data_IF_181443169503
#
_entry.id   IF_181443169503
#
_cell.length_a   1.000
_cell.length_b   1.000
_cell.length_c   1.000
_cell.angle_alpha   90.00
_cell.angle_beta   90.00
_cell.angle_gamma   90.00
#
_symmetry.space_group_name_H-M   'P 1'
#
loop_
_entity.id
_entity.type
_entity.pdbx_description
1 polymer ?
#
# COMPACT_ATOMS: atom_id res chain seq x y z
N UNK A 1 -6.08 19.19 -44.88
CA UNK A 1 -4.64 18.69 -44.46
C UNK A 1 -5.08 17.75 -43.04
N UNK A 2 -4.47 16.44 -42.69
CA UNK A 2 -4.96 15.40 -41.54
C UNK A 2 -4.65 16.21 -40.54
N UNK A 3 -5.79 16.39 -39.58
CA UNK A 3 -5.48 16.87 -38.03
C UNK A 3 -4.97 15.49 -37.40
N UNK A 4 -3.65 16.41 -36.85
CA UNK A 4 -2.84 15.22 -36.04
C UNK A 4 -3.65 15.51 -34.85
N UNK A 5 -4.41 14.19 -34.40
CA UNK A 5 -5.00 13.71 -32.94
C UNK A 5 -3.80 13.83 -32.03
N UNK A 6 -4.38 15.00 -31.25
CA UNK A 6 -3.52 15.17 -30.34
C UNK A 6 -3.42 14.12 -28.97
N UNK A 7 -1.75 13.68 -29.16
CA UNK A 7 -1.77 12.58 -28.10
C UNK A 7 -1.54 12.96 -26.54
N UNK A 8 -3.15 12.47 -26.42
CA UNK A 8 -3.61 12.74 -24.88
C UNK A 8 -3.37 11.21 -24.22
N UNK A 9 -3.14 10.43 -25.12
CA UNK A 9 -3.84 9.12 -24.37
C UNK A 9 -2.37 8.35 -23.35
N UNK A 10 -1.11 8.86 -23.98
CA UNK A 10 0.06 8.60 -23.09
C UNK A 10 0.47 9.96 -22.00
N UNK A 11 -0.08 10.67 -22.03
CA UNK A 11 -0.12 11.92 -20.70
C UNK A 11 -0.60 11.25 -19.75
N UNK A 12 -2.06 10.45 -20.00
CA UNK A 12 -2.96 10.33 -19.28
C UNK A 12 -2.35 8.88 -18.58
N UNK A 13 -1.48 8.42 -19.30
CA UNK A 13 -1.23 7.04 -18.86
C UNK A 13 0.35 6.78 -18.06
N UNK A 14 0.92 8.02 -17.99
CA UNK A 14 2.23 8.15 -17.33
C UNK A 14 1.96 8.80 -15.83
N UNK A 15 0.45 9.74 -16.11
CA UNK A 15 0.30 10.33 -15.00
C UNK A 15 -0.57 9.06 -14.30
N UNK A 16 -0.86 8.18 -14.58
CA UNK A 16 -1.58 6.94 -13.92
C UNK A 16 -0.28 6.14 -13.51
N UNK A 17 0.33 5.66 -13.93
CA UNK A 17 2.08 4.97 -13.20
C UNK A 17 2.15 5.88 -11.95
N UNK A 18 2.51 7.12 -12.25
CA UNK A 18 2.91 8.04 -11.30
C UNK A 18 1.90 8.07 -10.22
N UNK A 19 0.57 7.88 -10.24
CA UNK A 19 -0.67 7.88 -9.09
C UNK A 19 -0.06 6.47 -8.18
N UNK A 20 0.24 5.29 -9.15
CA UNK A 20 -0.15 4.09 -8.80
C UNK A 20 1.08 3.83 -7.64
N UNK A 21 2.56 4.47 -8.24
CA UNK A 21 3.65 4.30 -7.48
C UNK A 21 3.39 5.42 -6.02
N UNK A 22 2.96 6.65 -5.67
CA UNK A 22 2.51 7.70 -4.87
C UNK A 22 1.70 6.46 -4.08
N UNK A 23 0.51 6.29 -4.41
CA UNK A 23 -0.80 5.39 -3.56
C UNK A 23 0.84 4.28 -2.86
N UNK A 24 1.34 3.29 -3.65
CA UNK A 24 1.98 2.61 -3.13
C UNK A 24 3.00 2.89 -2.02
N UNK A 25 3.71 4.17 -2.18
CA UNK A 25 4.24 4.96 -1.09
C UNK A 25 3.42 5.02 0.12
N UNK A 26 2.37 5.54 -0.07
CA UNK A 26 1.52 5.98 0.75
C UNK A 26 0.97 5.05 2.14
N UNK A 27 0.97 3.46 1.25
CA UNK A 27 -0.34 2.43 1.92
C UNK A 27 0.82 1.67 2.98
N UNK A 28 1.89 1.86 2.11
CA UNK A 28 3.94 1.66 2.72
C UNK A 28 3.64 2.04 4.18
N UNK A 29 4.04 3.87 3.80
CA UNK A 29 4.11 4.21 5.48
C UNK A 29 3.00 4.34 6.37
N UNK A 30 1.69 3.97 5.60
CA UNK A 30 0.80 4.02 6.68
C UNK A 30 0.38 2.39 7.50
N UNK A 31 1.12 1.41 6.54
CA UNK A 31 1.08 0.42 7.22
C UNK A 31 2.30 0.05 8.49
N UNK A 32 3.66 0.84 7.97
CA UNK A 32 4.58 0.74 8.77
C UNK A 32 3.95 1.52 9.86
N UNK A 33 3.37 2.68 10.21
CA UNK A 33 2.47 3.18 10.99
C UNK A 33 2.11 2.81 12.40
N UNK A 34 1.31 1.42 11.62
CA UNK A 34 0.15 1.02 12.23
C UNK A 34 0.81 -0.06 13.26
N UNK A 35 2.24 -0.91 12.66
CA UNK A 35 3.05 -1.97 12.99
C UNK A 35 3.61 -1.51 13.98
N UNK A 36 4.56 -0.40 13.65
CA UNK A 36 5.20 0.47 14.98
C UNK A 36 4.15 0.61 16.10
N UNK A 37 2.98 1.22 15.83
CA UNK A 37 2.25 1.18 17.03
C UNK A 37 1.87 0.60 17.66
N UNK A 38 1.51 -0.87 16.87
CA UNK A 38 1.43 -2.41 17.78
C UNK A 38 2.61 -2.67 18.00
N UNK A 39 3.72 -2.40 17.80
CA UNK A 39 4.97 -2.89 18.21
C UNK A 39 5.17 -2.65 19.58
N UNK A 40 5.05 -0.95 20.13
CA UNK A 40 5.50 0.19 20.78
C UNK A 40 4.29 -0.63 21.78
N UNK A 41 3.06 -0.61 21.22
CA UNK A 41 2.09 -1.08 22.64
C UNK A 41 2.49 -2.83 23.62
N UNK A 42 2.89 -3.79 22.04
CA UNK A 42 3.28 -5.21 22.89
C UNK A 42 4.25 -4.48 23.53
N UNK A 43 5.36 -4.05 23.35
CA UNK A 43 6.38 -3.45 24.09
C UNK A 43 6.27 -3.07 25.78
N UNK A 44 5.33 -1.98 25.80
CA UNK A 44 4.70 -1.76 26.94
C UNK A 44 4.22 -2.40 27.97
N UNK A 45 3.10 -3.68 27.01
CA UNK A 45 2.84 -4.61 27.85
C UNK A 45 3.63 -5.64 28.29
N UNK A 46 4.84 -5.82 27.69
CA UNK A 46 5.82 -6.71 28.34
C UNK A 46 6.54 -6.30 29.82
N UNK A 47 6.64 -4.78 29.71
CA UNK A 47 7.26 -4.05 30.92
C UNK A 47 6.02 -4.04 32.10
N UNK A 48 4.91 -4.12 31.58
CA UNK A 48 3.54 -3.88 32.77
C UNK A 48 3.17 -5.54 32.69
N UNK A 49 3.54 -5.81 33.71
CA UNK A 49 3.73 -7.46 34.48
C UNK A 49 2.22 -7.53 34.67
N UNK A 50 0.73 -6.79 35.12
CA UNK A 50 -0.43 -6.95 34.82
C UNK A 50 -1.52 -6.26 33.71
N UNK A 51 -0.44 -6.06 32.09
CA UNK A 51 -1.34 -5.39 30.77
C UNK A 51 -1.92 -7.09 30.77
N UNK A 52 -3.31 -6.79 30.38
CA UNK A 52 -4.17 -7.39 29.82
C UNK A 52 -4.12 -8.73 28.76
N UNK A 53 -4.29 -9.38 28.64
CA UNK A 53 -4.15 -10.73 27.58
C UNK A 53 -4.66 -9.69 26.24
N UNK A 54 -6.29 -9.29 26.19
CA UNK A 54 -6.92 -8.51 25.50
C UNK A 54 -6.47 -7.40 24.48
N UNK A 55 -5.54 -6.59 25.60
CA UNK A 55 -4.37 -5.38 25.00
C UNK A 55 -3.49 -6.47 24.21
N UNK A 56 -2.82 -7.02 24.67
CA UNK A 56 -1.66 -7.96 23.70
C UNK A 56 -2.55 -9.09 22.42
N UNK A 57 -3.58 -9.25 22.81
CA UNK A 57 -4.19 -9.60 21.41
C UNK A 57 -5.01 -8.70 20.36
N UNK A 58 -5.57 -7.43 20.79
CA UNK A 58 -5.53 -6.28 19.93
C UNK A 58 -4.29 -5.92 19.10
N UNK A 59 -3.30 -5.80 19.96
CA UNK A 59 -1.82 -5.08 19.23
C UNK A 59 -1.11 -6.11 18.47
N UNK A 60 -1.28 -7.39 18.58
CA UNK A 60 -0.88 -8.60 17.83
C UNK A 60 -1.65 -8.56 16.60
N UNK A 61 -3.11 -8.71 16.41
CA UNK A 61 -3.69 -8.46 15.45
C UNK A 61 -4.03 -7.54 14.43
N UNK A 62 -3.34 -6.43 15.31
CA UNK A 62 -3.23 -4.74 14.25
C UNK A 62 -2.49 -5.10 13.55
N UNK A 63 -1.20 -6.00 14.03
CA UNK A 63 0.32 -5.36 13.50
C UNK A 63 -0.02 -7.01 12.44
N UNK A 64 -0.70 -8.15 12.84
CA UNK A 64 -1.15 -8.90 11.64
C UNK A 64 -1.85 -8.46 10.70
N UNK A 65 -3.26 -7.59 10.80
CA UNK A 65 -3.95 -7.03 9.51
C UNK A 65 -3.12 -5.58 8.59
N UNK A 66 -2.06 -5.08 9.43
CA UNK A 66 -1.76 -4.27 8.78
C UNK A 66 -0.53 -4.99 7.85
N UNK A 67 0.08 -5.62 8.15
CA UNK A 67 0.96 -6.41 7.33
C UNK A 67 0.29 -6.92 5.85
N UNK A 68 -0.75 -7.90 6.58
CA UNK A 68 -1.60 -8.69 5.62
C UNK A 68 -2.20 -7.71 4.40
N UNK A 69 -3.10 -6.55 4.99
CA UNK A 69 -3.46 -5.67 3.98
C UNK A 69 -2.42 -5.33 2.84
N UNK A 70 -1.17 -3.95 3.93
CA UNK A 70 0.11 -3.79 3.16
C UNK A 70 0.29 -4.83 2.09
N UNK A 71 0.66 -6.28 1.84
CA UNK A 71 1.01 -7.03 0.69
C UNK A 71 -0.17 -7.00 0.46
N UNK A 72 -1.48 -7.79 0.36
CA UNK A 72 -2.57 -7.28 -0.77
C UNK A 72 -2.48 -6.24 -1.56
N UNK A 73 -2.52 -4.97 -1.57
CA UNK A 73 -2.45 -3.91 -1.65
C UNK A 73 -1.54 -3.62 -2.79
N UNK A 74 -0.17 -3.66 -2.10
CA UNK A 74 0.98 -3.63 -2.73
C UNK A 74 0.75 -4.96 -4.32
N UNK A 75 -0.10 -5.96 -4.32
CA UNK A 75 -0.12 -7.16 -5.14
C UNK A 75 -0.77 -6.22 -6.32
N UNK A 76 -2.00 -6.30 -5.74
CA UNK A 76 -3.22 -5.32 -6.49
C UNK A 76 -2.60 -4.06 -7.11
N UNK A 77 -1.57 -3.58 -6.47
CA UNK A 77 -0.75 -2.23 -7.57
C UNK A 77 -0.11 -2.41 -8.66
N UNK A 78 0.55 -4.05 -8.01
CA UNK A 78 2.04 -4.09 -9.05
C UNK A 78 0.83 -4.90 -10.41
N UNK A 79 -0.53 -5.66 -10.17
CA UNK A 79 -1.15 -6.14 -11.10
C UNK A 79 -1.67 -4.90 -12.09
N UNK A 80 -2.21 -4.04 -11.10
CA UNK A 80 -3.00 -3.18 -12.38
C UNK A 80 -1.47 -1.90 -13.07
N UNK A 81 -0.74 -2.27 -12.19
CA UNK A 81 1.21 -1.53 -13.11
C UNK A 81 0.76 -2.34 -14.16
N UNK A 82 1.10 -3.47 -14.00
CA UNK A 82 1.41 -4.83 -15.03
C UNK A 82 0.82 -4.55 -16.01
N UNK A 83 -0.40 -4.51 -16.20
CA UNK A 83 -2.17 -4.04 -17.12
C UNK A 83 -1.44 -2.93 -17.64
N UNK A 84 -1.26 -1.32 -17.31
CA UNK A 84 -1.20 -0.64 -17.80
C UNK A 84 -0.40 -0.76 -19.03
N UNK A 85 1.32 -1.54 -18.27
CA UNK A 85 2.04 -1.67 -19.08
C UNK A 85 1.91 -2.36 -20.74
N UNK A 86 1.57 -3.49 -19.94
CA UNK A 86 0.59 -4.53 -21.05
C UNK A 86 0.14 -4.00 -22.09
N UNK A 87 -0.94 -2.88 -22.04
CA UNK A 87 -1.63 -2.19 -22.74
C UNK A 87 -0.96 -0.74 -23.71
N UNK A 88 0.59 -0.76 -23.08
CA UNK A 88 1.53 0.27 -24.12
C UNK A 88 2.02 -0.68 -24.80
N UNK A 89 2.34 -1.91 -24.80
CA UNK A 89 2.92 -2.68 -25.83
C UNK A 89 2.28 -3.53 -27.16
N UNK A 90 1.07 -3.34 -27.07
CA UNK A 90 0.53 -3.34 -28.21
C UNK A 90 -0.17 -2.93 -28.88
N UNK A 91 0.69 -1.65 -29.15
CA UNK A 91 0.43 -0.53 -30.24
C UNK A 91 1.73 -1.01 -30.98
#
# INVERSE_FOLDING_TARGET
MPSIQKNEAPSDRRGNLSRLEAFSIEIRSLAEAIVLGADIELLDLMRDEVGSYSRHKAAQEARTWAEQGRLSIETGLMQLERAMRSATNRG
#
